data_IF_610378464837
#
_entry.id   IF_610378464837
#
_cell.length_a   1.000
_cell.length_b   1.000
_cell.length_c   1.000
_cell.angle_alpha   90.00
_cell.angle_beta   90.00
_cell.angle_gamma   90.00
#
_symmetry.space_group_name_H-M   'P 1'
#
loop_
_entity.id
_entity.type
_entity.pdbx_description
1 polymer ?
#
# COMPACT_ATOMS: atom_id res chain seq x y z
N UNK A 1 -28.56 -13.18 25.61
CA UNK A 1 -28.67 -13.30 24.61
C UNK A 1 -28.09 -12.65 24.28
N UNK A 2 -28.17 -12.96 24.69
CA UNK A 2 -27.76 -12.36 24.25
C UNK A 2 -27.20 -11.67 23.48
N UNK A 3 -26.70 -12.62 23.50
CA UNK A 3 -26.50 -12.32 22.95
C UNK A 3 -26.04 -11.95 22.44
N UNK A 4 -25.21 -12.68 23.22
CA UNK A 4 -25.50 -12.29 22.54
C UNK A 4 -24.90 -12.05 22.03
N UNK A 5 -24.81 -12.21 22.22
CA UNK A 5 -24.18 -12.07 21.26
C UNK A 5 -24.25 -11.75 20.92
N UNK A 6 -23.93 -12.45 21.18
CA UNK A 6 -23.78 -12.00 20.32
C UNK A 6 -23.16 -12.06 20.35
N UNK A 7 -22.91 -12.41 20.50
CA UNK A 7 -22.53 -11.96 20.15
C UNK A 7 -22.31 -11.82 19.86
N UNK A 8 -22.05 -13.06 20.35
CA UNK A 8 -21.35 -12.61 19.51
C UNK A 8 -21.49 -12.65 19.33
N UNK A 9 -20.72 -12.32 19.33
CA UNK A 9 -20.38 -12.18 18.74
C UNK A 9 -20.07 -11.86 18.32
N UNK A 10 -19.57 -12.33 18.56
CA UNK A 10 -19.32 -11.66 18.02
C UNK A 10 -18.66 -11.27 17.79
N UNK A 11 -18.11 -11.84 18.29
CA UNK A 11 -17.48 -11.32 17.26
C UNK A 11 -16.60 -11.36 17.92
N UNK A 12 -16.45 -12.39 17.29
CA UNK A 12 -15.98 -12.42 17.19
C UNK A 12 -15.72 -12.54 16.67
N UNK A 13 -16.02 -12.72 15.95
CA UNK A 13 -15.90 -12.61 15.26
C UNK A 13 -15.44 -12.22 15.05
N UNK A 14 -15.63 -11.67 15.09
CA UNK A 14 -14.73 -11.25 13.85
C UNK A 14 -14.16 -10.85 13.96
N UNK A 15 -13.83 -11.29 13.88
CA UNK A 15 -13.23 -11.03 13.28
C UNK A 15 -12.89 -11.95 13.00
N UNK A 16 -12.75 -12.13 13.16
CA UNK A 16 -12.91 -12.54 12.46
C UNK A 16 -13.09 -12.41 11.37
N UNK A 17 -13.15 -13.07 11.54
CA UNK A 17 -13.39 -12.71 10.59
C UNK A 17 -13.10 -12.47 9.65
N UNK A 18 -13.66 -12.12 10.07
CA UNK A 18 -13.66 -11.49 8.88
C UNK A 18 -12.44 -11.76 7.70
N UNK A 19 -12.73 -12.11 7.10
CA UNK A 19 -11.68 -12.31 6.21
C UNK A 19 -11.08 -10.28 6.02
N UNK A 20 -10.48 -10.57 6.38
CA UNK A 20 -9.49 -10.23 7.12
C UNK A 20 -9.12 -8.92 5.96
N UNK A 21 -9.40 -7.99 6.28
CA UNK A 21 -9.20 -6.79 5.78
C UNK A 21 -7.37 -6.79 5.32
N UNK A 22 -6.60 -6.52 4.56
CA UNK A 22 -5.00 -6.46 4.59
C UNK A 22 -4.72 -5.19 4.93
N UNK A 23 -3.98 -5.12 6.01
CA UNK A 23 -3.31 -3.78 6.90
C UNK A 23 -2.20 -3.60 6.62
N UNK A 24 -1.53 -2.19 5.57
CA UNK A 24 -0.55 -1.50 5.68
C UNK A 24 -0.27 -0.48 6.27
N UNK A 25 1.31 -1.00 6.54
CA UNK A 25 1.78 0.19 7.38
C UNK A 25 2.94 0.65 7.33
N UNK A 26 3.25 1.89 7.54
CA UNK A 26 4.59 2.06 6.95
C UNK A 26 5.66 1.66 8.34
N UNK A 27 6.95 1.27 8.33
CA UNK A 27 8.00 1.16 8.20
C UNK A 27 9.17 1.89 7.78
N UNK A 28 9.28 2.66 8.86
CA UNK A 28 10.44 4.06 8.34
C UNK A 28 11.67 3.36 8.62
N UNK A 29 11.79 2.35 9.94
CA UNK A 29 13.35 1.83 10.14
C UNK A 29 13.90 0.99 8.83
N UNK A 30 13.19 -0.15 8.62
CA UNK A 30 13.11 -0.79 7.02
C UNK A 30 12.90 -0.32 6.00
N UNK A 31 12.43 0.90 5.79
CA UNK A 31 11.95 2.20 4.92
C UNK A 31 11.26 1.36 3.76
N UNK A 32 10.29 1.00 4.40
CA UNK A 32 9.20 0.74 3.27
C UNK A 32 7.81 0.36 3.92
N UNK A 33 6.87 0.49 3.02
CA UNK A 33 5.54 0.31 3.69
C UNK A 33 5.02 -1.49 3.71
N UNK A 34 4.48 -1.51 4.40
CA UNK A 34 4.59 -3.31 4.27
C UNK A 34 2.79 -3.77 4.09
N UNK A 35 2.48 -4.94 3.88
CA UNK A 35 1.17 -4.96 3.56
C UNK A 35 1.18 -6.22 4.92
N UNK A 36 -0.20 -6.66 5.57
CA UNK A 36 0.02 -7.57 5.98
C UNK A 36 -1.35 -8.40 5.82
N UNK A 37 -1.11 -9.61 5.42
CA UNK A 37 -2.63 -10.49 5.33
C UNK A 37 -2.38 -11.43 6.02
N UNK A 38 -3.69 -12.41 6.72
CA UNK A 38 -3.70 -13.45 7.15
C UNK A 38 -2.75 -13.32 8.62
N UNK A 39 -2.39 -12.17 9.29
CA UNK A 39 -1.87 -11.86 10.16
C UNK A 39 -0.03 -12.28 10.00
N UNK A 40 0.26 -12.34 8.67
CA UNK A 40 1.88 -12.59 8.20
C UNK A 40 2.14 -11.22 6.99
N UNK A 41 3.65 -10.88 6.80
CA UNK A 41 3.94 -10.12 6.12
C UNK A 41 3.27 -10.79 4.82
N UNK A 42 2.48 -9.88 3.56
CA UNK A 42 3.08 -10.31 2.41
C UNK A 42 3.41 -9.77 1.40
N UNK A 43 3.73 -8.85 2.04
CA UNK A 43 4.94 -7.99 0.76
C UNK A 43 5.13 -6.35 1.35
N UNK A 44 5.58 -5.75 0.36
CA UNK A 44 6.37 -4.70 1.01
C UNK A 44 6.61 -3.71 -0.07
N UNK A 45 6.64 -2.09 -0.16
CA UNK A 45 7.21 -1.46 -1.25
C UNK A 45 8.98 -0.83 -0.76
N UNK A 46 9.84 -0.40 -0.72
CA UNK A 46 10.99 -0.04 -0.60
C UNK A 46 10.78 1.37 -0.98
N UNK A 47 11.43 2.46 -0.12
CA UNK A 47 11.32 3.60 -0.57
C UNK A 47 12.54 4.63 0.27
N UNK A 48 12.98 5.39 -0.54
CA UNK A 48 14.34 6.30 -0.24
C UNK A 48 13.20 8.02 -0.08
N UNK A 49 13.56 8.05 1.29
CA UNK A 49 12.52 9.10 1.72
C UNK A 49 13.53 10.37 1.92
N UNK A 50 13.21 11.66 1.17
CA UNK A 50 14.20 12.83 1.07
C UNK A 50 12.85 14.21 1.52
N UNK A 51 13.39 15.70 2.01
CA UNK A 51 12.85 16.36 2.46
C UNK A 51 11.39 16.85 1.76
N UNK A 52 11.05 16.85 1.12
CA UNK A 52 10.10 16.86 -0.52
C UNK A 52 9.39 15.48 -1.43
N UNK A 53 9.90 14.42 -0.94
CA UNK A 53 9.62 13.77 -1.86
C UNK A 53 9.99 12.43 -1.30
N UNK A 54 9.37 11.35 -2.26
CA UNK A 54 9.80 9.94 -1.64
C UNK A 54 9.91 9.01 -2.60
N UNK A 55 11.00 8.64 -2.80
CA UNK A 55 11.10 7.54 -4.18
C UNK A 55 10.82 6.34 -4.05
N UNK A 56 10.04 5.40 -4.66
CA UNK A 56 9.59 4.21 -4.51
C UNK A 56 10.75 3.63 -5.33
N UNK A 57 11.67 2.58 -5.00
CA UNK A 57 12.15 2.02 -5.55
C UNK A 57 12.19 0.43 -5.49
N UNK A 58 11.27 -0.52 -5.17
CA UNK A 58 11.34 -1.94 -5.52
C UNK A 58 9.97 -1.88 -4.45
N UNK A 59 8.90 -2.81 -4.96
CA UNK A 59 8.00 -3.63 -4.78
C UNK A 59 8.04 -5.25 -4.63
N UNK A 60 7.30 -6.08 -3.57
CA UNK A 60 7.33 -7.29 -3.89
C UNK A 60 6.25 -7.74 -3.04
N UNK A 61 5.38 -8.45 -3.59
CA UNK A 61 4.57 -9.59 -3.11
C UNK A 61 5.01 -11.11 -2.75
N UNK A 62 4.98 -11.56 -1.53
CA UNK A 62 5.03 -13.08 -1.28
C UNK A 62 4.26 -13.43 -2.30
N UNK A 63 5.11 -14.67 -2.44
CA UNK A 63 4.40 -15.38 -3.76
C UNK A 63 3.00 -16.53 -3.60
N UNK A 64 3.00 -16.50 -2.31
CA UNK A 64 1.76 -17.82 -1.82
C UNK A 64 0.33 -16.03 -1.34
N UNK A 65 0.89 -15.29 -2.00
CA UNK A 65 -0.17 -13.89 -1.66
C UNK A 65 -0.72 -13.55 -2.96
N UNK A 66 -0.39 -13.98 -4.19
CA UNK A 66 -0.12 -13.61 -5.48
C UNK A 66 -1.54 -13.55 -5.96
N UNK A 67 -2.32 -12.91 -6.93
CA UNK A 67 -3.70 -12.85 -6.92
C UNK A 67 -5.06 -12.41 -6.13
N UNK A 68 -4.29 -12.30 -5.40
CA UNK A 68 -5.43 -11.64 -3.96
C UNK A 68 -5.23 -9.83 -4.44
N UNK A 69 -4.70 -9.34 -5.15
CA UNK A 69 -4.66 -7.59 -5.15
C UNK A 69 -3.73 -7.15 -4.23
N UNK A 70 -2.92 -7.75 -3.72
CA UNK A 70 -2.24 -6.66 -2.44
C UNK A 70 -1.21 -5.66 -3.08
N UNK A 71 -1.04 -6.25 -4.03
CA UNK A 71 -0.10 -5.19 -4.62
C UNK A 71 -0.74 -3.80 -4.98
N UNK A 72 -1.95 -3.98 -5.42
CA UNK A 72 -2.43 -3.10 -5.86
C UNK A 72 -3.03 -1.94 -4.35
N UNK A 73 -3.58 -2.65 -3.29
CA UNK A 73 -3.90 -2.47 -1.98
C UNK A 73 -2.83 -1.89 -1.31
N UNK A 74 -1.58 -2.47 -1.31
CA UNK A 74 0.08 -1.67 -0.96
C UNK A 74 0.23 -0.50 -1.68
N UNK A 75 -0.08 -0.68 -2.97
CA UNK A 75 0.60 0.72 -3.76
C UNK A 75 -0.49 2.02 -3.18
N UNK A 76 -1.50 1.65 -3.52
CA UNK A 76 -2.91 2.86 -3.25
C UNK A 76 -2.95 3.30 -1.75
N UNK A 77 -2.57 2.59 -1.03
CA UNK A 77 -2.77 2.77 0.64
C UNK A 77 -1.06 3.50 0.83
N UNK A 78 -0.05 3.42 0.56
CA UNK A 78 1.23 4.01 0.64
C UNK A 78 1.38 5.64 -0.37
N UNK A 79 0.38 5.27 -1.23
CA UNK A 79 0.34 6.67 -2.28
C UNK A 79 -0.70 7.78 -1.66
N UNK A 80 -1.91 7.06 -0.59
CA UNK A 80 -2.48 8.29 -0.54
C UNK A 80 -2.07 8.64 1.16
N UNK A 81 -0.86 7.67 1.83
CA UNK A 81 -0.17 8.38 3.12
C UNK A 81 1.19 9.16 2.47
N UNK A 82 1.62 9.23 1.33
CA UNK A 82 2.42 10.39 1.14
C UNK A 82 1.66 11.60 0.29
N UNK A 83 0.29 11.57 -0.11
CA UNK A 83 -0.59 12.38 -0.87
C UNK A 83 -0.99 13.55 0.84
N UNK A 84 -1.11 12.81 1.71
CA UNK A 84 -1.77 13.32 3.13
C UNK A 84 -0.43 14.11 3.65
N UNK A 85 0.96 13.26 3.67
CA UNK A 85 2.46 14.00 3.74
C UNK A 85 2.44 15.39 2.82
N UNK A 86 1.97 15.45 1.79
CA UNK A 86 2.33 16.74 0.78
C UNK A 86 3.36 16.31 0.17
N UNK A 87 4.03 14.80 -0.18
CA UNK A 87 5.18 14.66 -0.58
C UNK A 87 4.91 14.48 -2.04
N UNK A 88 5.88 14.37 -2.64
CA UNK A 88 5.80 14.44 -4.20
C UNK A 88 5.98 12.65 -4.11
N UNK A 89 5.74 12.07 -5.65
CA UNK A 89 6.59 10.86 -5.62
C UNK A 89 7.70 10.71 -7.10
N UNK A 90 8.67 9.91 -6.87
CA UNK A 90 9.26 9.57 -7.77
C UNK A 90 9.15 7.76 -8.44
N UNK A 91 8.47 7.36 -8.87
CA UNK A 91 8.36 6.27 -9.16
C UNK A 91 9.45 5.00 -9.98
N UNK A 92 10.29 5.08 -9.41
CA UNK A 92 11.29 4.34 -9.98
C UNK A 92 11.03 2.81 -9.98
N UNK A 93 10.29 2.72 -9.24
CA UNK A 93 9.81 0.88 -9.40
C UNK A 93 8.97 0.83 -10.32
N UNK A 94 8.96 -0.04 -11.44
CA UNK A 94 8.41 -0.37 -12.26
C UNK A 94 6.59 -0.61 -12.07
N UNK A 95 6.60 -1.42 -10.92
CA UNK A 95 5.36 -2.09 -10.01
C UNK A 95 4.48 -0.47 -9.75
N UNK A 96 4.97 0.36 -9.05
CA UNK A 96 4.13 1.86 -9.08
C UNK A 96 4.39 2.72 -10.11
N UNK A 97 5.03 2.54 -10.76
CA UNK A 97 5.21 3.46 -12.31
C UNK A 97 3.86 3.11 -13.25
N UNK A 98 3.71 1.60 -13.28
CA UNK A 98 2.16 0.98 -14.02
C UNK A 98 1.39 1.29 -13.25
N UNK A 99 1.24 1.11 -12.12
CA UNK A 99 -0.09 1.48 -11.13
C UNK A 99 -0.40 2.72 -11.70
N UNK A 100 0.38 3.75 -11.02
CA UNK A 100 0.16 5.23 -11.46
C UNK A 100 -0.79 5.56 -12.90
N UNK A 101 0.07 4.62 -13.76
CA UNK A 101 -0.84 4.93 -15.37
C UNK A 101 -2.38 4.61 -15.58
N UNK A 102 -1.99 3.72 -14.74
CA UNK A 102 -3.49 2.68 -14.71
C UNK A 102 -4.59 3.68 -13.60
N UNK A 103 -4.14 4.36 -13.01
CA UNK A 103 -4.89 5.00 -11.95
C UNK A 103 -4.51 6.95 -11.99
N UNK A 104 -5.15 7.40 -13.20
CA UNK A 104 -4.74 8.40 -13.35
C UNK A 104 -5.10 9.79 -12.44
N UNK A 105 -6.08 9.34 -11.04
CA UNK A 105 -6.07 10.18 -10.38
C UNK A 105 -4.75 10.43 -9.16
N UNK A 106 -4.11 9.66 -8.92
CA UNK A 106 -2.52 9.58 -8.11
C UNK A 106 -1.41 10.35 -9.43
N UNK A 107 -1.48 10.27 -10.55
CA UNK A 107 -0.91 11.28 -11.27
C UNK A 107 -0.03 12.52 -10.97
N UNK A 108 -0.59 13.47 -10.05
CA UNK A 108 -0.67 14.92 -9.75
C UNK A 108 0.67 14.42 -8.73
N UNK A 109 0.49 13.44 -8.27
CA UNK A 109 1.85 13.23 -7.30
C UNK A 109 3.18 13.37 -7.36
N UNK A 110 3.28 12.81 -9.08
CA UNK A 110 4.39 13.24 -9.65
C UNK A 110 5.05 14.33 -10.31
N UNK A 111 5.62 14.68 -10.01
CA UNK A 111 6.09 16.12 -10.54
C UNK A 111 6.07 16.38 -12.08
N UNK A 112 5.52 17.25 -12.77
CA UNK A 112 4.79 17.35 -14.12
C UNK A 112 6.39 17.30 -14.86
N UNK A 113 7.39 17.53 -14.27
CA UNK A 113 8.84 17.89 -14.73
C UNK A 113 9.32 16.55 -15.09
N UNK A 114 8.80 15.44 -14.32
CA UNK A 114 9.33 14.21 -14.54
C UNK A 114 8.53 13.28 -15.10
N UNK A 115 7.41 13.59 -15.47
CA UNK A 115 6.49 12.68 -15.57
C UNK A 115 7.21 11.91 -17.36
N UNK A 116 7.67 12.40 -17.84
CA UNK A 116 7.93 12.28 -19.02
C UNK A 116 9.59 10.95 -19.12
N UNK A 117 9.88 11.57 -17.61
CA UNK A 117 11.32 10.51 -17.83
C UNK A 117 10.78 9.15 -16.80
N UNK A 118 9.54 8.78 -16.59
CA UNK A 118 9.18 7.87 -16.05
C UNK A 118 7.45 7.11 -16.64
N UNK A 119 8.12 7.73 -18.05
CA UNK A 119 6.31 7.50 -19.09
C UNK A 119 5.45 7.68 -18.67
N UNK A 120 5.26 9.06 -17.96
CA UNK A 120 3.92 9.25 -17.77
C UNK A 120 3.40 10.83 -18.19
#
# INVERSE_FOLDING_TARGET
MHNRRDHADRSWRQNVTSPTKPDVVDNPDAKRFEIRADGELAGFAEYRLRPKSIAFVHTEIDSRFEGRGLGSALVRTALDDVRERGLAVLPYCPFVRRWISTHPDYLDLVPVDKRAEFGL
#
